data_IF_915747248654
#
_entry.id   IF_915747248654
#
_cell.length_a   1.000
_cell.length_b   1.000
_cell.length_c   1.000
_cell.angle_alpha   90.00
_cell.angle_beta   90.00
_cell.angle_gamma   90.00
#
_symmetry.space_group_name_H-M   'P 1'
#
loop_
_entity.id
_entity.type
_entity.pdbx_description
1 polymer ?
#
# COMPACT_ATOMS: atom_id res chain seq x y z
N UNK A 1 15.50 -20.99 29.56
CA UNK A 1 15.19 -19.59 29.02
C UNK A 1 13.80 -19.68 28.25
N UNK A 2 13.25 -19.16 28.31
CA UNK A 2 11.43 -19.37 27.33
C UNK A 2 12.00 -18.53 26.20
N UNK A 3 12.23 -18.93 25.11
CA UNK A 3 12.01 -18.17 23.86
C UNK A 3 10.71 -18.71 22.90
N UNK A 4 9.80 -18.96 23.47
CA UNK A 4 8.06 -19.28 22.62
C UNK A 4 7.34 -18.51 23.00
N UNK A 5 7.55 -17.23 23.05
CA UNK A 5 6.60 -15.93 22.74
C UNK A 5 7.45 -15.09 21.68
N UNK A 6 7.20 -15.23 20.78
CA UNK A 6 7.16 -13.52 19.17
C UNK A 6 6.44 -14.15 18.44
N UNK A 7 6.05 -15.62 17.54
CA UNK A 7 5.38 -15.60 16.45
C UNK A 7 4.54 -16.61 16.51
N UNK A 8 3.08 -16.48 16.90
CA UNK A 8 1.89 -17.15 17.14
C UNK A 8 0.48 -16.11 16.77
N UNK A 9 0.93 -15.15 16.44
CA UNK A 9 0.12 -14.07 16.46
C UNK A 9 -0.15 -13.82 14.38
N UNK A 10 0.57 -14.18 13.90
CA UNK A 10 0.26 -14.13 12.26
C UNK A 10 -0.94 -14.68 12.12
N UNK A 11 -1.09 -15.92 12.86
CA UNK A 11 -1.87 -16.83 12.61
C UNK A 11 -3.14 -16.42 13.28
N UNK A 12 -3.65 -15.73 13.19
CA UNK A 12 -4.89 -14.85 13.86
C UNK A 12 -5.66 -14.65 12.48
N UNK A 13 -4.85 -14.38 11.65
CA UNK A 13 -4.92 -13.52 10.10
C UNK A 13 -5.73 -15.08 9.75
N UNK A 14 -5.14 -15.88 9.14
CA UNK A 14 -5.37 -17.36 8.89
C UNK A 14 -6.66 -18.12 9.04
N UNK A 15 -6.69 -18.15 10.47
CA UNK A 15 -8.42 -18.86 10.98
C UNK A 15 -9.68 -18.11 11.16
N UNK A 16 -9.38 -16.46 10.99
CA UNK A 16 -10.76 -15.97 11.03
C UNK A 16 -10.85 -15.03 9.67
N UNK A 17 -10.02 -14.91 8.53
CA UNK A 17 -10.16 -14.21 7.43
C UNK A 17 -11.54 -15.08 6.47
N UNK A 18 -12.02 -15.93 6.16
CA UNK A 18 -12.78 -16.43 5.86
C UNK A 18 -14.24 -15.11 6.33
N UNK A 19 -14.74 -14.65 6.82
CA UNK A 19 -15.64 -13.76 6.78
C UNK A 19 -15.29 -12.61 7.12
N UNK A 20 -14.05 -11.97 7.07
CA UNK A 20 -13.29 -10.45 6.52
C UNK A 20 -13.30 -9.83 5.27
N UNK A 21 -13.57 -10.58 4.15
CA UNK A 21 -13.28 -10.42 3.00
C UNK A 21 -13.62 -8.69 2.32
N UNK A 22 -14.56 -8.43 3.12
CA UNK A 22 -14.55 -6.54 2.30
C UNK A 22 -14.43 -6.15 3.36
N UNK A 23 -14.11 -6.07 4.80
CA UNK A 23 -13.44 -5.44 5.84
C UNK A 23 -12.06 -5.16 5.28
N UNK A 24 -11.47 -5.98 5.71
CA UNK A 24 -9.91 -5.95 5.49
C UNK A 24 -9.19 -5.63 3.83
N UNK A 25 -9.89 -6.20 3.03
CA UNK A 25 -9.82 -5.18 1.50
C UNK A 25 -9.76 -4.20 1.74
N UNK A 26 -11.32 -3.30 2.23
CA UNK A 26 -11.49 -2.07 2.41
C UNK A 26 -10.53 -1.26 3.26
N UNK A 27 -9.68 -1.94 4.39
CA UNK A 27 -9.05 -1.19 5.14
C UNK A 27 -7.58 -1.17 4.39
N UNK A 28 -7.20 -2.01 3.73
CA UNK A 28 -6.41 -1.82 2.99
C UNK A 28 -6.09 -1.06 1.57
N UNK A 29 -7.27 -0.82 0.93
CA UNK A 29 -7.22 -0.07 0.03
C UNK A 29 -7.44 1.55 0.17
N UNK A 30 -8.13 1.73 1.60
CA UNK A 30 -8.48 2.80 2.26
C UNK A 30 -6.56 3.70 2.67
N UNK A 31 -6.33 2.46 2.86
CA UNK A 31 -4.55 2.77 3.70
C UNK A 31 -4.08 3.02 2.23
N UNK A 32 -4.00 2.58 1.19
CA UNK A 32 -3.37 3.00 -0.21
C UNK A 32 -3.82 4.43 -0.75
N UNK A 33 -5.00 4.54 -0.68
CA UNK A 33 -5.37 5.37 -1.15
C UNK A 33 -5.33 7.05 -0.49
N UNK A 34 -5.43 6.49 1.22
CA UNK A 34 -4.59 7.73 2.34
C UNK A 34 -3.19 8.17 2.21
N UNK A 35 -2.28 6.75 1.52
CA UNK A 35 -1.03 7.06 1.22
C UNK A 35 -0.62 7.82 -0.23
N UNK A 36 -1.34 7.67 -1.25
CA UNK A 36 -1.73 8.16 -2.08
C UNK A 36 -1.74 9.63 -2.37
N UNK A 37 -3.23 9.91 -1.26
CA UNK A 37 -3.19 11.33 -1.21
C UNK A 37 -2.74 12.42 -0.13
N UNK A 38 -1.71 11.47 0.60
CA UNK A 38 -0.89 12.17 1.17
C UNK A 38 0.24 12.65 0.23
N UNK A 39 0.92 11.50 -0.50
CA UNK A 39 2.07 11.82 -1.51
C UNK A 39 1.71 12.93 -2.46
N UNK A 40 0.72 13.02 -2.86
CA UNK A 40 0.25 13.57 -3.82
C UNK A 40 0.20 15.48 -3.76
N UNK A 41 -0.49 14.86 -2.31
CA UNK A 41 -0.56 16.52 -1.22
C UNK A 41 0.93 17.23 -1.00
N UNK A 42 1.85 15.88 -1.05
CA UNK A 42 3.30 16.44 -0.56
C UNK A 42 4.08 17.24 -1.78
N UNK A 43 3.44 16.26 -2.91
CA UNK A 43 4.39 16.24 -4.44
C UNK A 43 3.71 17.87 -4.57
N UNK A 44 2.38 18.29 -4.65
CA UNK A 44 1.77 19.74 -4.89
C UNK A 44 2.55 20.90 -3.70
N UNK A 45 2.71 20.39 -2.56
CA UNK A 45 3.25 21.45 -1.85
C UNK A 45 4.39 21.46 -2.13
N UNK A 46 5.53 20.65 -2.81
CA UNK A 46 6.97 21.11 -2.78
C UNK A 46 6.73 21.92 -4.27
N UNK A 47 5.98 21.49 -5.69
CA UNK A 47 5.74 21.78 -7.10
C UNK A 47 5.63 23.24 -6.57
N UNK A 48 4.25 23.90 -5.59
CA UNK A 48 4.23 24.71 -5.18
C UNK A 48 4.73 25.75 -4.50
N UNK A 49 6.00 24.90 -3.46
CA UNK A 49 7.41 26.03 -3.06
C UNK A 49 8.01 26.48 -4.01
N UNK A 50 8.56 25.71 -5.30
CA UNK A 50 9.06 25.80 -6.43
C UNK A 50 8.94 26.45 -7.74
N UNK A 51 7.19 26.89 -7.79
CA UNK A 51 6.98 27.78 -8.55
C UNK A 51 7.48 28.98 -8.36
N UNK A 52 8.37 29.72 -10.06
CA UNK A 52 8.60 30.55 -9.99
C UNK A 52 10.42 31.16 -9.50
N UNK A 53 10.56 29.73 -9.02
CA UNK A 53 12.23 29.12 -8.89
C UNK A 53 13.17 28.49 -9.84
N UNK A 54 14.82 29.23 -9.94
CA UNK A 54 15.08 28.28 -10.82
C UNK A 54 15.23 26.58 -10.89
N UNK A 55 14.89 26.36 -9.66
CA UNK A 55 14.37 24.95 -9.37
C UNK A 55 13.27 23.86 -9.45
N UNK A 56 12.28 24.70 -10.28
CA UNK A 56 10.93 24.36 -10.34
C UNK A 56 11.00 22.86 -10.89
N UNK A 57 11.50 22.97 -12.37
CA UNK A 57 11.75 21.84 -13.08
C UNK A 57 12.27 20.47 -12.58
N UNK A 58 13.30 21.14 -11.69
CA UNK A 58 14.22 19.48 -10.95
C UNK A 58 12.81 19.09 -10.02
N UNK A 59 12.08 20.37 -9.04
CA UNK A 59 11.16 19.81 -8.08
C UNK A 59 10.09 18.99 -8.66
N UNK A 60 9.18 19.42 -10.25
CA UNK A 60 8.76 18.70 -10.85
C UNK A 60 8.80 17.61 -11.00
N UNK A 61 10.29 16.82 -11.82
CA UNK A 61 10.86 15.77 -11.87
C UNK A 61 10.84 14.71 -10.71
N UNK A 62 11.26 15.76 -9.43
CA UNK A 62 10.88 14.45 -8.05
C UNK A 62 9.87 14.23 -7.99
N UNK A 63 8.74 15.10 -7.89
CA UNK A 63 7.38 15.53 -7.56
C UNK A 63 6.70 14.19 -8.20
N UNK A 64 6.78 13.90 -9.67
CA UNK A 64 6.73 13.29 -10.61
C UNK A 64 7.03 11.99 -10.00
N UNK A 65 8.31 11.72 -10.11
CA UNK A 65 9.20 9.92 -9.64
C UNK A 65 8.49 10.04 -8.15
N UNK A 66 7.56 11.24 -7.21
CA UNK A 66 7.17 10.64 -6.35
C UNK A 66 6.27 9.59 -6.07
N UNK A 67 5.00 10.57 -7.05
CA UNK A 67 3.59 9.77 -7.58
C UNK A 67 3.87 8.46 -8.28
N UNK A 68 4.88 8.66 -8.96
CA UNK A 68 5.19 7.20 -9.83
C UNK A 68 5.66 5.74 -8.70
N UNK A 69 6.27 6.54 -7.94
CA UNK A 69 6.98 5.54 -6.83
C UNK A 69 5.64 5.23 -5.65
N UNK A 70 4.42 5.66 -5.56
CA UNK A 70 3.61 5.45 -4.84
C UNK A 70 2.78 4.59 -5.67
N UNK A 71 2.42 4.97 -6.59
CA UNK A 71 1.48 3.98 -7.74
C UNK A 71 2.33 2.88 -8.04
N UNK A 72 3.14 2.37 -7.98
CA UNK A 72 4.23 1.03 -8.36
C UNK A 72 3.65 0.56 -6.84
N UNK A 73 4.21 0.87 -5.66
CA UNK A 73 3.77 0.35 -4.40
C UNK A 73 2.24 0.21 -4.48
N UNK A 74 1.27 1.20 -4.66
CA UNK A 74 -0.82 0.55 -5.37
C UNK A 74 -0.50 -0.37 -5.37
N UNK A 75 -0.20 -0.88 -6.87
CA UNK A 75 0.22 -1.63 -8.17
C UNK A 75 0.52 -3.46 -7.25
N UNK A 76 2.00 -3.27 -6.72
CA UNK A 76 2.33 -4.35 -6.01
C UNK A 76 1.51 -4.74 -4.97
N UNK A 77 0.71 -3.91 -4.25
CA UNK A 77 0.04 -3.96 -2.99
C UNK A 77 -1.27 -4.86 -3.69
N UNK A 78 -1.77 -4.25 -4.78
CA UNK A 78 -3.11 -5.03 -4.85
C UNK A 78 -2.82 -6.55 -6.11
N UNK A 79 -1.37 -6.89 -6.75
CA UNK A 79 -0.88 -7.78 -7.14
C UNK A 79 -1.02 -8.96 -6.49
N UNK A 80 -0.60 -8.23 -4.77
CA UNK A 80 -0.39 -9.47 -3.57
C UNK A 80 -1.69 -9.97 -3.32
N UNK A 81 -2.07 -8.78 -3.32
CA UNK A 81 -3.48 -9.09 -2.46
C UNK A 81 -4.55 -10.23 -3.11
N UNK A 82 -4.30 -9.90 -4.70
CA UNK A 82 -5.19 -10.87 -5.86
C UNK A 82 -4.73 -12.19 -6.08
N UNK A 83 -2.72 -11.70 -5.92
CA UNK A 83 -2.47 -13.43 -5.61
C UNK A 83 -2.85 -14.01 -4.39
N UNK A 84 -2.77 -13.62 -2.98
CA UNK A 84 -3.13 -14.53 -1.98
C UNK A 84 -4.41 -14.48 -1.85
N UNK A 85 -5.38 -13.54 -2.66
CA UNK A 85 -7.30 -14.12 -2.56
C UNK A 85 -7.08 -15.87 -3.74
N UNK A 86 -6.37 -15.34 -4.69
CA UNK A 86 -6.40 -16.26 -6.05
C UNK A 86 -5.81 -17.55 -5.27
N UNK A 87 -4.34 -17.78 -4.58
CA UNK A 87 -3.75 -18.72 -4.00
C UNK A 87 -4.54 -19.78 -2.50
N UNK A 88 -5.58 -18.58 -2.29
CA UNK A 88 -6.29 -19.06 -0.83
C UNK A 88 -7.91 -19.74 -2.07
N UNK A 89 -8.06 -19.49 -3.10
CA UNK A 89 -9.26 -19.94 -3.90
C UNK A 89 -8.63 -21.18 -4.69
N UNK A 90 -7.24 -21.58 -5.00
CA UNK A 90 -7.18 -22.53 -5.18
C UNK A 90 -6.61 -23.92 -3.91
N UNK A 91 -6.55 -23.75 -2.96
CA UNK A 91 -6.64 -24.23 -1.68
C UNK A 91 -7.56 -24.54 -1.15
N UNK A 92 -8.45 -24.19 -1.29
CA UNK A 92 -10.08 -24.51 -0.73
C UNK A 92 -10.88 -25.16 -1.60
N UNK A 93 -10.14 -25.58 -2.73
CA UNK A 93 -10.92 -26.91 -3.56
C UNK A 93 -10.08 -27.30 -4.10
N UNK A 94 -9.60 -28.51 -3.27
CA UNK A 94 -9.37 -29.70 -3.75
C UNK A 94 -9.06 -31.25 -2.87
#
# INVERSE_FOLDING_TARGET
MKKLIAIASLAALGLGVAACDSAAEKAAKEEAEATEQAVDARADAMEAAAQGTATEEAVENQADAMRESADKAADAAEDRADAAGNAMQSSTGQ
#
